data_IF_288768893957
#
_entry.id   IF_288768893957
#
_cell.length_a   1.000
_cell.length_b   1.000
_cell.length_c   1.000
_cell.angle_alpha   90.00
_cell.angle_beta   90.00
_cell.angle_gamma   90.00
#
_symmetry.space_group_name_H-M   'P 1'
#
loop_
_entity.id
_entity.type
_entity.pdbx_description
1 polymer ?
#
# COMPACT_ATOMS: atom_id res chain seq x y z
N UNK A 1 30.59 -18.65 -25.40
CA UNK A 1 29.89 -18.68 -23.84
C UNK A 1 30.90 -17.23 -23.43
N UNK A 2 29.97 -15.91 -23.29
CA UNK A 2 30.60 -15.36 -22.54
C UNK A 2 30.36 -15.03 -21.01
N UNK A 3 31.27 -15.59 -20.30
CA UNK A 3 31.26 -15.98 -18.78
C UNK A 3 30.81 -14.55 -17.78
N UNK A 4 29.65 -14.02 -18.23
CA UNK A 4 29.17 -12.69 -17.44
C UNK A 4 29.26 -13.47 -15.71
N UNK A 5 30.09 -12.96 -15.07
CA UNK A 5 30.16 -12.88 -13.62
C UNK A 5 29.47 -12.38 -12.76
N UNK A 6 27.77 -12.47 -13.12
CA UNK A 6 26.91 -12.05 -12.62
C UNK A 6 26.66 -12.57 -10.99
N UNK A 7 27.54 -13.38 -10.45
CA UNK A 7 26.98 -14.41 -9.07
C UNK A 7 26.66 -12.95 -8.38
N UNK A 8 25.80 -12.32 -8.08
CA UNK A 8 25.45 -11.60 -7.10
C UNK A 8 25.25 -12.72 -5.97
N UNK A 9 25.59 -12.70 -4.76
CA UNK A 9 24.81 -13.79 -3.66
C UNK A 9 23.65 -13.51 -3.85
N UNK A 10 22.51 -15.07 -2.97
CA UNK A 10 21.25 -14.66 -3.14
C UNK A 10 20.35 -14.28 -3.91
N UNK A 11 20.82 -14.50 -5.01
CA UNK A 11 20.29 -13.97 -6.42
C UNK A 11 19.48 -15.54 -6.72
N UNK A 12 18.11 -15.69 -6.95
CA UNK A 12 17.48 -16.77 -8.11
C UNK A 12 17.88 -16.00 -9.62
N UNK A 13 18.96 -17.48 -10.18
CA UNK A 13 19.09 -17.25 -11.43
C UNK A 13 17.77 -18.30 -12.40
N UNK A 14 16.95 -17.43 -13.69
CA UNK A 14 16.63 -18.17 -14.73
C UNK A 14 17.51 -18.59 -15.87
N UNK A 15 17.63 -19.58 -16.50
CA UNK A 15 18.02 -19.81 -17.65
C UNK A 15 17.17 -20.63 -18.64
N UNK A 16 17.29 -19.69 -19.60
CA UNK A 16 16.57 -20.38 -20.94
C UNK A 16 17.56 -20.87 -21.58
N UNK A 17 17.46 -21.91 -22.38
CA UNK A 17 18.46 -22.28 -23.46
C UNK A 17 17.02 -22.48 -24.91
N UNK A 18 16.85 -21.62 -25.76
CA UNK A 18 16.60 -22.26 -27.34
C UNK A 18 17.24 -22.45 -28.46
N UNK A 19 16.57 -22.59 -29.32
CA UNK A 19 17.36 -22.71 -30.63
C UNK A 19 17.44 -20.87 -31.68
N UNK A 20 18.70 -20.65 -31.83
CA UNK A 20 18.61 -19.46 -32.37
C UNK A 20 17.54 -19.32 -34.08
N UNK A 21 17.43 -20.61 -34.33
CA UNK A 21 17.07 -20.77 -35.94
C UNK A 21 15.62 -20.36 -35.83
N UNK A 22 15.11 -20.68 -34.65
CA UNK A 22 13.34 -20.58 -34.39
C UNK A 22 13.09 -18.97 -33.98
N UNK A 23 14.75 -18.13 -33.74
CA UNK A 23 14.12 -16.91 -33.49
C UNK A 23 14.52 -15.73 -34.16
N UNK A 24 14.80 -16.35 -35.29
CA UNK A 24 15.13 -15.25 -36.83
C UNK A 24 16.03 -14.05 -36.28
N UNK A 25 16.63 -14.26 -35.18
CA UNK A 25 17.93 -13.34 -34.64
C UNK A 25 17.09 -11.96 -33.60
N UNK A 26 15.94 -11.99 -33.29
CA UNK A 26 15.15 -11.14 -32.01
C UNK A 26 15.67 -11.47 -30.89
N UNK A 27 15.66 -10.69 -30.03
CA UNK A 27 16.04 -10.90 -28.73
C UNK A 27 14.49 -11.46 -27.97
N UNK A 28 14.38 -12.64 -27.21
CA UNK A 28 13.53 -12.94 -26.70
C UNK A 28 13.42 -12.64 -25.66
N UNK A 29 11.74 -11.61 -25.50
CA UNK A 29 10.77 -11.34 -24.06
C UNK A 29 10.61 -13.06 -23.56
N UNK A 30 10.91 -13.08 -22.13
CA UNK A 30 10.42 -13.76 -21.26
C UNK A 30 9.77 -13.19 -20.40
N UNK A 31 8.05 -13.58 -19.95
CA UNK A 31 7.43 -13.26 -19.13
C UNK A 31 7.47 -14.52 -17.91
N UNK A 32 7.61 -13.93 -16.84
CA UNK A 32 7.75 -15.24 -15.78
C UNK A 32 6.17 -14.88 -14.73
N UNK A 33 5.57 -15.66 -14.42
CA UNK A 33 4.50 -15.56 -13.28
C UNK A 33 5.30 -16.17 -12.02
N UNK A 34 5.68 -15.55 -11.15
CA UNK A 34 6.12 -15.98 -9.20
C UNK A 34 5.74 -15.68 -8.57
N UNK A 35 5.41 -16.28 -7.43
CA UNK A 35 5.45 -16.03 -6.22
C UNK A 35 6.80 -15.10 -5.59
N UNK A 36 6.71 -14.06 -5.32
CA UNK A 36 7.32 -13.03 -4.80
C UNK A 36 8.23 -13.64 -3.62
N UNK A 37 8.90 -12.45 -2.87
CA UNK A 37 9.89 -13.21 -1.87
C UNK A 37 9.26 -14.01 -0.55
N UNK A 38 10.03 -14.76 0.03
CA UNK A 38 9.43 -14.98 1.00
C UNK A 38 10.42 -13.89 2.37
N UNK A 39 9.09 -13.13 3.22
CA UNK A 39 9.49 -12.32 4.25
C UNK A 39 9.00 -12.51 5.43
N UNK A 40 9.52 -11.79 6.63
CA UNK A 40 8.98 -11.87 8.27
C UNK A 40 7.82 -11.70 8.03
N UNK A 41 7.08 -12.48 8.68
CA UNK A 41 5.66 -12.13 9.06
C UNK A 41 5.96 -12.76 10.71
N UNK A 42 4.22 -12.12 11.19
CA UNK A 42 3.89 -13.01 12.64
C UNK A 42 4.00 -14.20 12.30
N UNK A 43 4.67 -15.13 13.38
CA UNK A 43 4.52 -16.51 13.90
C UNK A 43 2.79 -16.96 13.72
N UNK A 44 2.22 -16.38 14.45
CA UNK A 44 0.88 -16.39 14.73
C UNK A 44 0.05 -16.11 13.39
N UNK A 45 0.38 -15.79 12.44
CA UNK A 45 -0.32 -15.24 11.33
C UNK A 45 -0.08 -16.57 9.69
N UNK A 46 -1.29 -17.14 9.75
CA UNK A 46 -1.50 -18.02 8.49
C UNK A 46 -1.27 -17.41 7.08
N UNK A 47 -0.31 -17.07 6.53
CA UNK A 47 -0.17 -16.49 5.04
C UNK A 47 -1.64 -16.68 3.92
N UNK A 48 -1.91 -18.07 3.96
CA UNK A 48 -2.63 -18.73 3.06
C UNK A 48 -3.93 -18.71 3.28
N UNK A 49 -4.31 -18.60 4.46
CA UNK A 49 -5.85 -18.18 5.19
C UNK A 49 -5.82 -16.83 5.29
N UNK A 50 -4.99 -15.74 5.88
CA UNK A 50 -5.19 -14.74 5.89
C UNK A 50 -5.69 -14.48 7.81
N UNK A 51 -5.54 -15.57 8.40
CA UNK A 51 -5.55 -15.48 9.61
C UNK A 51 -4.96 -15.78 10.75
N UNK A 52 -5.39 -14.90 11.61
CA UNK A 52 -4.62 -14.94 13.29
C UNK A 52 -4.88 -15.56 14.24
N UNK A 53 -4.24 -16.20 14.89
CA UNK A 53 -4.53 -17.25 16.07
C UNK A 53 -4.14 -16.90 17.06
N UNK A 54 -4.96 -16.74 17.84
CA UNK A 54 -4.10 -16.82 19.57
C UNK A 54 -3.28 -14.91 19.60
N UNK A 55 -2.82 -15.05 20.78
CA UNK A 55 -2.19 -13.94 21.12
C UNK A 55 -0.67 -13.85 20.69
N UNK A 56 -0.10 -12.76 19.81
CA UNK A 56 0.93 -13.01 19.33
C UNK A 56 1.71 -12.00 20.29
N UNK A 57 3.08 -12.83 20.38
CA UNK A 57 4.34 -12.31 21.29
C UNK A 57 5.08 -11.59 20.50
N UNK A 58 4.95 -11.26 19.38
CA UNK A 58 6.11 -10.47 18.92
C UNK A 58 7.14 -11.23 18.04
N UNK A 59 7.04 -12.63 17.81
CA UNK A 59 8.35 -13.68 17.53
C UNK A 59 8.00 -13.47 15.89
N UNK A 60 8.69 -13.67 15.16
CA UNK A 60 8.50 -13.53 13.44
C UNK A 60 8.58 -15.14 12.87
N UNK A 61 8.15 -15.35 11.52
CA UNK A 61 8.39 -16.66 10.97
C UNK A 61 9.10 -16.32 9.62
N UNK A 62 9.57 -16.95 8.84
CA UNK A 62 9.74 -16.48 7.36
C UNK A 62 8.73 -17.49 6.22
N UNK A 63 7.34 -16.38 5.59
CA UNK A 63 7.06 -17.04 5.39
C UNK A 63 6.48 -16.13 3.73
N UNK A 64 6.01 -16.32 2.73
CA UNK A 64 5.54 -15.83 1.51
C UNK A 64 4.00 -14.89 1.99
N UNK A 65 3.53 -13.65 1.99
CA UNK A 65 2.68 -13.08 2.10
C UNK A 65 2.53 -11.87 1.02
N UNK A 66 1.09 -11.70 0.36
CA UNK A 66 1.55 -10.36 0.17
C UNK A 66 0.56 -9.12 0.87
N UNK A 67 0.04 -9.15 1.94
CA UNK A 67 -0.42 -8.36 2.81
C UNK A 67 1.13 -7.16 3.09
N UNK A 68 0.09 -5.94 2.57
CA UNK A 68 1.09 -4.18 2.48
C UNK A 68 2.06 -4.45 3.50
N UNK A 69 1.46 -4.73 4.77
CA UNK A 69 2.21 -4.45 6.32
C UNK A 69 3.04 -4.93 6.47
N UNK A 70 3.70 -6.48 5.67
CA UNK A 70 4.71 -7.16 5.85
C UNK A 70 5.56 -7.27 5.27
N UNK A 71 5.21 -6.72 3.92
CA UNK A 71 5.74 -6.17 2.75
C UNK A 71 6.75 -5.11 3.47
N UNK A 72 6.01 -3.87 3.65
CA UNK A 72 7.04 -2.65 4.13
C UNK A 72 7.91 -3.19 5.23
N UNK A 73 7.12 -4.09 6.25
CA UNK A 73 8.36 -4.55 7.94
C UNK A 73 9.39 -5.06 6.96
N UNK A 74 9.54 -6.01 5.55
CA UNK A 74 10.72 -6.71 5.21
C UNK A 74 11.60 -5.39 4.26
N UNK A 75 10.61 -4.26 3.51
CA UNK A 75 11.39 -3.49 3.15
C UNK A 75 12.24 -2.67 4.10
N UNK A 76 12.01 -2.30 5.42
CA UNK A 76 12.45 -1.74 6.35
C UNK A 76 13.61 -1.95 7.28
N UNK A 77 13.47 -3.52 7.30
CA UNK A 77 14.35 -4.12 8.42
C UNK A 77 15.22 -4.89 7.63
N UNK A 78 15.30 -4.93 6.01
CA UNK A 78 16.27 -5.80 5.42
C UNK A 78 17.56 -5.37 4.85
N UNK A 79 18.47 -5.91 5.48
CA UNK A 79 19.82 -5.14 5.28
C UNK A 79 20.21 -4.90 3.90
N UNK A 80 20.21 -5.72 3.60
CA UNK A 80 20.53 -5.51 1.87
C UNK A 80 19.84 -4.48 0.74
N UNK A 81 18.30 -4.53 0.40
CA UNK A 81 17.88 -3.57 -0.69
C UNK A 81 16.78 -2.93 0.47
N UNK A 82 16.77 -3.02 1.70
CA UNK A 82 15.74 -1.99 2.68
C UNK A 82 16.26 -0.90 2.95
N UNK A 83 15.73 -0.50 4.06
CA UNK A 83 16.21 0.04 5.27
C UNK A 83 17.38 0.19 6.16
N UNK A 84 17.47 -1.45 6.52
CA UNK A 84 18.09 -2.06 7.39
C UNK A 84 19.10 -1.86 7.73
N UNK A 85 20.11 -1.20 6.90
CA UNK A 85 21.49 -0.30 7.27
C UNK A 85 21.59 1.13 8.59
N UNK A 86 20.05 1.49 8.12
CA UNK A 86 20.01 2.54 8.75
C UNK A 86 18.95 2.61 9.61
N UNK A 87 17.91 1.85 9.89
CA UNK A 87 16.69 1.32 10.75
C UNK A 87 16.77 -0.06 10.75
N UNK A 88 17.03 -0.67 12.52
CA UNK A 88 17.08 -1.12 13.17
C UNK A 88 15.21 -1.68 12.95
N UNK A 89 15.27 -3.34 13.21
CA UNK A 89 14.16 -3.91 13.67
C UNK A 89 13.33 -3.15 15.22
N UNK A 90 14.06 -2.37 15.81
CA UNK A 90 13.98 -2.12 16.79
C UNK A 90 13.18 -0.50 16.90
N UNK A 91 13.39 -0.11 16.14
CA UNK A 91 13.27 1.51 15.21
C UNK A 91 11.51 1.40 14.64
N UNK A 92 11.56 0.47 14.47
CA UNK A 92 9.99 0.14 13.81
C UNK A 92 8.81 -0.37 14.77
N UNK A 93 7.95 -0.13 15.05
CA UNK A 93 6.76 -0.06 15.81
C UNK A 93 5.97 -1.72 15.01
N UNK A 94 6.77 -2.36 15.48
CA UNK A 94 5.86 -3.92 14.52
C UNK A 94 4.27 -4.40 15.36
N UNK A 95 3.99 -2.88 16.71
CA UNK A 95 2.77 -3.49 17.10
C UNK A 95 1.61 -2.91 16.32
N UNK A 96 2.03 -1.74 15.84
CA UNK A 96 1.32 -0.80 14.64
C UNK A 96 1.17 -1.65 13.73
N UNK A 97 2.13 -2.01 12.98
CA UNK A 97 2.05 -2.57 11.71
C UNK A 97 1.14 -3.97 11.98
N UNK A 98 1.05 -4.67 13.01
CA UNK A 98 0.63 -5.73 13.15
C UNK A 98 -0.60 -5.33 13.11
N UNK A 99 -1.26 -4.16 13.89
CA UNK A 99 -2.84 -3.61 14.07
C UNK A 99 -3.33 -3.24 12.08
N UNK A 100 -2.07 -2.98 11.81
CA UNK A 100 -2.87 -2.50 10.46
C UNK A 100 -2.26 -3.77 9.24
N UNK A 101 -2.20 -4.53 9.41
CA UNK A 101 -1.82 -6.50 8.70
C UNK A 101 -3.14 -7.09 8.95
N UNK A 102 -3.35 -6.76 9.91
CA UNK A 102 -5.10 -7.40 10.72
C UNK A 102 -6.57 -6.86 9.99
N UNK A 103 -6.14 -5.09 9.99
CA UNK A 103 -7.18 -4.45 8.93
C UNK A 103 -6.91 -4.58 7.65
N UNK A 104 -5.53 -5.12 7.10
CA UNK A 104 -5.77 -5.01 5.74
C UNK A 104 -5.80 -6.70 5.08
N UNK A 105 -5.92 -7.62 6.11
CA UNK A 105 -6.61 -9.05 5.85
C UNK A 105 -7.75 -9.23 6.03
N UNK A 106 -8.86 -8.14 6.70
CA UNK A 106 -10.35 -8.39 7.03
C UNK A 106 -10.47 -8.60 5.37
N UNK A 107 -11.91 -9.66 5.60
CA UNK A 107 -12.65 -9.83 3.96
C UNK A 107 -13.70 -8.56 3.57
N UNK A 108 -13.43 -8.28 2.91
CA UNK A 108 -14.57 -7.34 2.29
C UNK A 108 -15.29 -7.66 0.89
N UNK A 109 -16.51 -6.82 0.57
CA UNK A 109 -17.06 -7.13 -0.54
C UNK A 109 -16.06 -6.82 -1.57
N UNK A 110 -15.95 -7.26 -3.29
CA UNK A 110 -15.08 -7.27 -4.14
C UNK A 110 -15.66 -6.11 -4.88
N UNK A 111 -17.22 -5.76 -5.08
CA UNK A 111 -17.93 -4.64 -5.92
C UNK A 111 -18.55 -5.57 -6.93
N UNK A 112 -18.24 -7.20 -7.23
CA UNK A 112 -18.98 -8.24 -8.17
C UNK A 112 -19.57 -9.41 -7.41
N UNK A 113 -19.84 -9.19 -6.37
CA UNK A 113 -20.67 -10.33 -6.23
C UNK A 113 -19.89 -11.07 -4.94
N UNK A 114 -18.69 -11.14 -5.15
CA UNK A 114 -17.27 -11.66 -4.22
C UNK A 114 -16.63 -11.50 -2.96
N UNK A 115 -16.15 -11.61 -2.24
CA UNK A 115 -14.97 -11.20 -1.28
C UNK A 115 -13.50 -11.12 -1.35
N UNK A 116 -13.10 -10.39 -0.75
CA UNK A 116 -11.42 -10.30 -1.19
C UNK A 116 -10.81 -9.76 -0.25
N UNK A 117 -9.59 -9.82 0.47
CA UNK A 117 -9.00 -8.90 0.99
C UNK A 117 -8.71 -7.64 1.08
N UNK A 118 -9.07 -6.77 2.12
CA UNK A 118 -9.59 -5.28 1.99
C UNK A 118 -8.13 -5.05 1.28
N UNK A 119 -6.45 -4.84 1.76
CA UNK A 119 -5.94 -4.64 0.68
C UNK A 119 -4.70 -5.43 0.49
N UNK A 120 -3.89 -5.64 -0.60
CA UNK A 120 -3.31 -6.61 -1.26
C UNK A 120 -2.21 -5.92 -1.95
N UNK A 121 -0.71 -6.54 -1.75
CA UNK A 121 0.10 -5.76 -2.19
C UNK A 121 1.36 -6.67 -2.58
N UNK A 122 1.40 -6.33 -4.65
CA UNK A 122 1.82 -6.86 -5.27
C UNK A 122 2.36 -6.31 -6.09
N UNK A 123 3.84 -5.70 -5.61
CA UNK A 123 4.84 -4.47 -6.73
C UNK A 123 6.14 -5.33 -6.88
N UNK A 124 6.57 -5.01 -8.31
CA UNK A 124 7.40 -5.20 -8.40
C UNK A 124 8.73 -4.09 -8.49
N UNK A 125 9.66 -3.99 -8.31
CA UNK A 125 10.83 -2.85 -7.21
C UNK A 125 11.99 -3.24 -8.30
N UNK A 126 12.36 -2.80 -9.63
CA UNK A 126 13.49 -2.83 -10.49
C UNK A 126 14.42 -1.67 -10.44
N UNK A 127 14.29 -0.52 -10.36
CA UNK A 127 14.43 0.66 -10.54
C UNK A 127 15.46 1.25 -8.74
N UNK A 128 16.38 1.59 -8.51
CA UNK A 128 16.26 2.95 -7.38
C UNK A 128 15.51 4.10 -7.35
N UNK A 129 14.76 3.87 -6.36
CA UNK A 129 14.26 5.32 -6.04
C UNK A 129 14.61 5.69 -4.21
N UNK A 130 14.04 6.77 -4.12
CA UNK A 130 14.54 7.26 -2.80
C UNK A 130 13.72 6.56 -2.19
N UNK A 131 14.34 6.24 -0.47
CA UNK A 131 13.48 5.59 0.31
C UNK A 131 12.31 6.13 0.85
N UNK A 132 12.44 7.21 1.16
CA UNK A 132 11.08 8.17 1.32
C UNK A 132 10.12 7.60 0.22
N UNK A 133 9.90 8.00 -0.62
CA UNK A 133 9.13 7.96 -2.05
C UNK A 133 8.79 6.64 -2.02
N UNK A 134 9.27 5.50 -1.82
CA UNK A 134 9.05 4.06 -2.13
C UNK A 134 7.78 3.58 -0.36
N UNK A 135 8.81 4.58 0.83
CA UNK A 135 8.08 3.94 1.89
C UNK A 135 6.25 5.24 1.75
N UNK A 136 6.46 5.86 1.01
CA UNK A 136 5.35 6.74 0.92
C UNK A 136 4.32 6.00 -0.21
N UNK A 137 5.00 5.46 -0.96
CA UNK A 137 3.87 4.66 -1.88
C UNK A 137 3.18 3.23 -1.03
N UNK A 138 3.93 2.58 0.30
CA UNK A 138 3.57 1.22 0.96
C UNK A 138 2.48 2.12 1.75
N UNK A 139 2.60 3.24 2.72
CA UNK A 139 1.81 3.85 3.32
C UNK A 139 0.52 4.24 2.44
N UNK A 140 0.79 4.63 1.40
CA UNK A 140 -0.69 5.34 0.42
C UNK A 140 -1.61 3.74 -0.06
N UNK A 141 -0.98 2.70 -0.33
CA UNK A 141 -1.97 1.53 -0.20
C UNK A 141 -2.29 1.00 0.76
N UNK A 142 -1.97 1.46 2.02
CA UNK A 142 -2.47 1.13 3.70
C UNK A 142 -3.09 1.98 3.92
N UNK A 143 -3.22 3.19 3.64
CA UNK A 143 -4.39 4.61 3.83
C UNK A 143 -3.49 4.85 5.50
N UNK A 144 -2.04 4.84 5.46
CA UNK A 144 -1.19 5.28 6.82
C UNK A 144 -0.46 6.13 6.47
N UNK A 145 0.03 6.59 7.70
CA UNK A 145 1.12 7.83 7.43
C UNK A 145 2.21 7.53 8.51
N UNK A 146 3.45 7.41 7.99
CA UNK A 146 4.80 7.22 8.57
C UNK A 146 4.51 8.46 9.82
N UNK A 147 5.23 8.26 10.84
CA UNK A 147 4.82 9.38 11.83
C UNK A 147 6.26 8.94 12.94
N UNK A 148 7.40 9.49 13.29
CA UNK A 148 8.80 9.68 13.98
C UNK A 148 7.95 9.93 15.30
N UNK A 149 7.78 9.14 16.25
CA UNK A 149 7.73 9.61 17.78
C UNK A 149 8.08 9.91 18.75
N UNK A 150 9.68 10.10 18.28
CA UNK A 150 11.08 10.43 18.89
C UNK A 150 12.03 9.24 19.24
N UNK A 151 11.30 7.65 19.25
CA UNK A 151 12.07 6.70 19.86
C UNK A 151 12.15 5.53 18.63
N UNK A 152 10.31 5.85 18.10
CA UNK A 152 10.22 4.47 16.91
C UNK A 152 9.28 5.45 15.49
N UNK A 153 9.91 4.51 14.76
CA UNK A 153 9.12 4.63 13.29
C UNK A 153 7.53 3.95 13.90
N UNK A 154 6.58 4.90 13.82
CA UNK A 154 4.84 4.28 13.88
C UNK A 154 4.30 4.88 12.53
N UNK A 155 3.25 4.14 12.68
CA UNK A 155 2.40 3.91 11.62
C UNK A 155 0.75 4.23 12.05
N UNK A 156 0.56 5.80 11.26
CA UNK A 156 -1.28 5.77 12.10
C UNK A 156 -2.03 6.00 11.01
N UNK A 157 -2.87 4.58 10.52
CA UNK A 157 -3.69 4.17 9.49
C UNK A 157 -4.65 4.88 9.80
N UNK A 158 -5.29 5.33 8.72
CA UNK A 158 -7.06 6.01 8.72
C UNK A 158 -8.07 4.51 8.60
N UNK A 159 -8.76 4.50 9.91
CA UNK A 159 -9.65 3.37 10.35
C UNK A 159 -10.68 3.96 11.12
N UNK A 160 -11.68 3.99 11.15
CA UNK A 160 -12.33 4.39 11.77
C UNK A 160 -12.08 3.33 13.67
N UNK A 161 -11.92 4.75 14.65
CA UNK A 161 -11.78 4.41 15.80
C UNK A 161 -12.50 4.93 17.28
N UNK A 162 -12.61 4.53 18.12
CA UNK A 162 -13.33 5.69 19.09
C UNK A 162 -13.19 6.64 19.51
N UNK A 163 -13.84 7.64 19.38
CA UNK A 163 -13.54 8.97 20.15
C UNK A 163 -12.59 8.85 21.65
N UNK A 164 -10.86 9.93 21.20
CA UNK A 164 -10.42 9.43 22.14
C UNK A 164 -11.07 10.39 23.01
N UNK A 165 -10.79 11.89 22.49
CA UNK A 165 -11.24 13.12 23.08
C UNK A 165 -12.28 13.92 23.07
N UNK A 166 -13.39 14.20 23.50
CA UNK A 166 -14.66 15.28 23.61
C UNK A 166 -13.71 16.64 23.99
N UNK A 167 -13.18 17.58 22.74
CA UNK A 167 -13.29 19.18 22.74
C UNK A 167 -14.40 19.80 23.50
N UNK A 168 -14.63 20.50 24.26
CA UNK A 168 -15.51 21.45 23.59
C UNK A 168 -15.19 22.98 23.98
N UNK A 169 -15.68 23.94 24.00
CA UNK A 169 -14.89 25.72 23.66
C UNK A 169 -14.55 25.77 24.89
N UNK A 170 -14.89 25.02 26.05
CA UNK A 170 -14.23 25.59 27.43
C UNK A 170 -13.09 25.01 27.52
N UNK A 171 -12.76 23.90 27.09
CA UNK A 171 -11.38 23.56 26.60
C UNK A 171 -10.00 23.89 26.03
N UNK A 172 -10.62 25.21 25.17
CA UNK A 172 -10.10 25.51 23.59
C UNK A 172 -8.93 26.85 24.44
N UNK A 173 -8.05 26.64 24.73
CA UNK A 173 -7.55 28.19 24.76
C UNK A 173 -7.42 28.63 23.43
N UNK A 174 -7.97 29.65 24.06
CA UNK A 174 -8.63 30.89 22.98
C UNK A 174 -6.89 31.82 22.71
N UNK A 175 -7.17 31.57 20.98
CA UNK A 175 -5.83 32.68 20.55
C UNK A 175 -5.92 34.23 21.35
N UNK A 176 -4.60 34.74 20.84
CA UNK A 176 -4.32 36.31 21.30
C UNK A 176 -5.37 37.20 20.47
N UNK A 177 -6.14 36.88 19.93
CA UNK A 177 -7.07 37.88 19.26
C UNK A 177 -9.03 37.23 19.89
N UNK A 178 -8.75 36.61 20.43
CA UNK A 178 -9.74 36.03 21.26
C UNK A 178 -10.93 35.06 20.28
N UNK A 179 -10.32 34.33 19.32
CA UNK A 179 -10.82 33.39 18.87
C UNK A 179 -10.31 31.81 19.32
N UNK A 180 -11.44 30.88 20.02
CA UNK A 180 -10.98 29.68 19.97
C UNK A 180 -11.06 28.68 18.94
N UNK A 181 -12.07 28.16 18.48
CA UNK A 181 -11.79 27.17 17.13
C UNK A 181 -11.92 28.12 16.06
N UNK A 182 -10.94 27.64 15.21
CA UNK A 182 -10.61 28.14 13.33
C UNK A 182 -11.21 27.04 12.49
N UNK A 183 -12.25 27.39 11.61
CA UNK A 183 -12.20 26.63 10.93
C UNK A 183 -12.21 27.25 9.34
N UNK A 184 -11.33 25.89 8.23
CA UNK A 184 -10.61 26.34 7.38
C UNK A 184 -11.45 25.33 6.38
N UNK A 185 -11.89 25.91 5.24
CA UNK A 185 -12.57 25.13 4.63
C UNK A 185 -11.56 24.43 2.84
N UNK A 186 -11.65 23.70 2.52
CA UNK A 186 -10.61 23.00 1.04
C UNK A 186 -11.37 23.82 -0.18
N UNK A 187 -10.86 24.58 -0.85
CA UNK A 187 -11.78 25.68 -1.64
C UNK A 187 -12.40 24.71 -2.77
N UNK A 188 -13.27 24.83 -3.80
CA UNK A 188 -14.04 24.12 -4.48
C UNK A 188 -13.29 23.56 -5.77
N UNK A 189 -12.17 23.92 -6.32
CA UNK A 189 -11.34 23.16 -7.25
C UNK A 189 -10.71 22.63 -6.41
N UNK A 190 -10.30 22.38 -5.29
CA UNK A 190 -9.74 20.96 -4.57
C UNK A 190 -10.27 19.82 -4.69
N UNK A 191 -11.40 19.67 -5.05
CA UNK A 191 -12.51 19.16 -4.61
C UNK A 191 -13.34 18.10 -5.83
N UNK A 192 -12.30 17.08 -5.95
CA UNK A 192 -12.65 16.09 -6.74
C UNK A 192 -13.48 15.19 -7.05
N UNK A 193 -14.46 14.86 -8.02
CA UNK A 193 -15.88 14.37 -8.24
C UNK A 193 -15.41 12.95 -8.84
N UNK A 194 -14.45 12.62 -9.18
CA UNK A 194 -14.34 11.31 -10.45
C UNK A 194 -12.65 11.23 -10.22
N UNK A 195 -12.33 9.99 -10.09
CA UNK A 195 -10.95 9.44 -9.52
C UNK A 195 -10.66 8.43 -11.22
N UNK A 196 -9.57 8.82 -11.10
CA UNK A 196 -9.17 7.60 -12.62
C UNK A 196 -7.96 6.68 -11.70
N UNK A 197 -8.23 5.41 -11.38
CA UNK A 197 -7.00 5.02 -10.57
C UNK A 197 -6.75 3.54 -11.39
N UNK A 198 -5.49 4.04 -11.77
CA UNK A 198 -4.59 3.10 -12.74
C UNK A 198 -3.99 1.88 -11.25
N UNK A 199 -4.12 0.53 -12.04
CA UNK A 199 -3.95 -0.53 -11.17
C UNK A 199 -3.18 -1.72 -12.15
N UNK A 200 -2.78 -2.57 -11.75
CA UNK A 200 -2.01 -3.57 -12.88
C UNK A 200 -2.41 -4.82 -12.92
N UNK A 201 -3.52 -5.04 -13.80
CA UNK A 201 -4.59 -6.12 -14.22
C UNK A 201 -4.23 -7.58 -14.04
N UNK A 202 -4.21 -9.03 -13.46
CA UNK A 202 -3.52 -10.06 -13.61
C UNK A 202 -4.77 -10.03 -14.92
N UNK A 203 -5.51 -10.16 -14.95
CA UNK A 203 -6.73 -10.54 -16.38
C UNK A 203 -6.36 -9.81 -17.65
N UNK A 204 -5.59 -8.82 -17.74
CA UNK A 204 -4.73 -8.51 -19.25
C UNK A 204 -3.45 -8.24 -18.91
N UNK A 205 -2.89 -9.30 -18.78
CA UNK A 205 -1.94 -10.02 -18.85
C UNK A 205 -0.58 -8.89 -17.90
N UNK A 206 -0.86 -8.68 -17.06
CA UNK A 206 -0.51 -7.74 -15.92
C UNK A 206 0.20 -6.41 -16.53
N UNK A 207 -0.69 -5.88 -17.01
CA UNK A 207 -0.45 -4.47 -18.07
C UNK A 207 -1.28 -3.39 -16.94
N UNK A 208 -0.92 -2.56 -17.26
CA UNK A 208 -1.94 -1.29 -16.28
C UNK A 208 -3.43 -0.70 -17.21
N UNK A 209 -4.38 -1.22 -16.06
CA UNK A 209 -5.49 -0.82 -16.36
C UNK A 209 -6.28 0.47 -16.11
N UNK A 210 -6.80 0.95 -16.16
CA UNK A 210 -7.56 2.17 -15.17
C UNK A 210 -9.04 2.03 -15.02
N UNK A 211 -9.78 2.19 -13.72
CA UNK A 211 -10.91 1.71 -12.95
C UNK A 211 -11.27 3.51 -13.14
N UNK A 212 -12.18 4.13 -13.50
CA UNK A 212 -12.66 5.04 -13.28
C UNK A 212 -13.96 5.13 -12.25
N UNK A 213 -14.02 6.22 -11.06
CA UNK A 213 -14.71 5.75 -10.24
C UNK A 213 -15.35 7.10 -10.26
N UNK A 214 -16.78 7.33 -9.92
CA UNK A 214 -17.28 9.28 -9.83
C UNK A 214 -18.38 8.37 -9.03
N UNK A 215 -18.79 9.89 -8.46
CA UNK A 215 -19.90 10.06 -7.48
C UNK A 215 -20.89 10.89 -8.08
N UNK A 216 -21.90 10.44 -8.82
CA UNK A 216 -23.09 11.21 -9.49
C UNK A 216 -23.28 12.48 -9.28
N UNK A 217 -24.09 12.27 -7.39
CA UNK A 217 -24.57 13.73 -6.52
C UNK A 217 -22.99 14.22 -6.95
N UNK A 218 -22.04 14.54 -6.20
CA UNK A 218 -21.02 15.35 -6.14
C UNK A 218 -20.89 16.27 -7.41
N UNK A 219 -20.91 15.18 -8.67
CA UNK A 219 -20.52 16.15 -10.01
C UNK A 219 -22.10 16.58 -10.33
N UNK A 220 -23.31 16.25 -10.12
CA UNK A 220 -24.54 17.27 -10.22
C UNK A 220 -24.38 18.34 -9.65
N UNK A 221 -23.84 18.57 -8.56
CA UNK A 221 -23.60 19.63 -7.64
C UNK A 221 -22.45 20.41 -7.41
N UNK A 222 -21.39 20.33 -8.28
CA UNK A 222 -19.40 20.58 -8.30
C UNK A 222 -19.22 20.73 -9.62
N UNK A 223 -20.14 20.31 -10.56
CA UNK A 223 -19.33 19.80 -12.06
C UNK A 223 -18.27 18.54 -11.93
N UNK A 224 -17.89 18.21 -13.08
CA UNK A 224 -17.20 16.98 -12.97
C UNK A 224 -15.50 17.38 -12.81
N UNK A 225 -15.05 17.08 -11.99
CA UNK A 225 -13.14 17.41 -11.34
C UNK A 225 -12.60 16.21 -11.57
N UNK A 226 -11.58 15.93 -12.38
CA UNK A 226 -10.89 14.44 -12.81
C UNK A 226 -9.71 14.74 -12.21
N UNK A 227 -9.41 13.18 -10.72
CA UNK A 227 -8.07 13.17 -10.62
C UNK A 227 -7.88 12.28 -11.00
N UNK A 228 -6.24 11.59 -11.70
CA UNK A 228 -5.74 10.44 -12.04
C UNK A 228 -4.71 10.27 -10.53
N UNK A 229 -4.81 8.66 -10.69
CA UNK A 229 -3.73 8.18 -9.22
C UNK A 229 -3.61 6.67 -10.15
N UNK A 230 -2.60 7.08 -9.25
CA UNK A 230 -1.95 5.07 -9.14
C UNK A 230 -1.71 4.64 -8.19
N UNK A 231 -2.66 3.16 -8.04
CA UNK A 231 -2.52 2.12 -7.04
C UNK A 231 -0.97 1.42 -6.72
N UNK A 232 -0.23 2.09 -6.11
CA UNK A 232 1.18 1.27 -6.30
C UNK A 232 0.75 -0.01 -5.75
N UNK A 233 1.38 -1.12 -6.48
CA UNK A 233 1.04 -2.46 -5.53
C UNK A 233 -0.38 -2.85 -5.82
N UNK A 234 -1.04 -2.62 -6.25
CA UNK A 234 -2.82 -2.61 -6.71
C UNK A 234 -2.90 -3.92 -7.90
N UNK A 235 -3.69 -4.66 -7.63
CA UNK A 235 -3.66 -5.96 -8.28
C UNK A 235 -4.92 -6.29 -8.85
N UNK A 236 -6.15 -5.67 -8.04
CA UNK A 236 -7.43 -5.80 -7.56
C UNK A 236 -8.39 -4.84 -8.25
N UNK A 237 -9.08 -5.16 -9.20
CA UNK A 237 -10.25 -3.91 -9.36
C UNK A 237 -11.46 -3.44 -8.25
N UNK A 238 -11.29 -4.25 -7.53
CA UNK A 238 -12.22 -4.12 -6.05
C UNK A 238 -11.03 -2.92 -5.33
N UNK A 239 -10.39 -3.18 -5.31
CA UNK A 239 -9.47 -2.31 -4.33
C UNK A 239 -8.78 -1.00 -5.44
N UNK A 240 -8.92 -0.99 -6.39
CA UNK A 240 -9.09 0.13 -7.38
C UNK A 240 -9.91 0.72 -6.70
N UNK A 241 -11.07 0.34 -7.16
CA UNK A 241 -12.19 1.33 -6.87
C UNK A 241 -12.86 1.54 -5.10
N UNK A 242 -12.23 1.43 -4.29
CA UNK A 242 -12.51 1.50 -3.36
C UNK A 242 -11.28 2.63 -3.24
N UNK A 243 -10.28 2.58 -3.47
CA UNK A 243 -8.87 3.94 -3.53
C UNK A 243 -9.50 5.01 -3.81
N UNK A 244 -10.20 5.31 -5.08
CA UNK A 244 -10.75 6.07 -6.01
C UNK A 244 -11.81 6.48 -5.10
N UNK A 245 -12.88 6.06 -4.30
CA UNK A 245 -13.95 5.95 -3.77
C UNK A 245 -13.66 6.76 -1.99
N UNK A 246 -12.42 6.09 -1.95
CA UNK A 246 -11.97 6.55 -0.59
C UNK A 246 -11.57 8.36 -0.67
N UNK A 247 -10.56 8.57 -1.81
CA UNK A 247 -9.84 9.84 -2.09
C UNK A 247 -11.51 11.08 -2.10
N UNK A 248 -12.24 10.45 -2.85
CA UNK A 248 -13.54 11.58 -3.52
C UNK A 248 -14.29 11.22 -1.75
N UNK A 249 -14.89 10.52 -1.46
CA UNK A 249 -15.16 10.55 0.31
C UNK A 249 -14.51 11.75 1.21
N UNK A 250 -13.07 11.48 1.21
CA UNK A 250 -12.24 11.98 1.95
C UNK A 250 -12.33 13.79 1.44
N UNK A 251 -12.34 14.25 0.45
CA UNK A 251 -12.74 15.33 -0.21
C UNK A 251 -14.03 15.91 0.54
N UNK A 252 -14.52 15.53 -0.13
CA UNK A 252 -16.19 15.36 -0.01
C UNK A 252 -16.49 15.99 2.09
N UNK A 253 -15.70 15.14 2.63
CA UNK A 253 -16.19 15.13 4.18
C UNK A 253 -15.10 15.99 4.90
N UNK A 254 -14.22 16.69 4.53
CA UNK A 254 -13.40 17.65 4.69
C UNK A 254 -13.82 19.02 4.38
N UNK A 255 -15.12 19.45 4.99
CA UNK A 255 -15.74 20.46 5.46
C UNK A 255 -16.02 20.89 6.88
#
# INVERSE_FOLDING_TARGET
>A
IIDVKQCYPNTAIVGLQVDAEQFGGQQMTVNYHIRGRIIQVPSNYDPEKRTYSGIWDGSLKPAYSNNPAWCLWDMLTHPRYGMGKRLGAADVDKWALYAIGQYCDQTVPDGFGGTEPRMTFNAYLAQQRKAWDVLSDFCSAMRCMPVWNGQTLTFVQDRPSDVVWPYTNSDVVVDDNGVGFRYSFSALKDRHTAVEVNYTDPQNGWQTSTELVEDPEAILRYGRNLLKMDAFGCTSRGQAHRAGLWVIKTELLET
#
